data_IF_336997412478
#
_entry.id   IF_336997412478
#
_cell.length_a   1.000
_cell.length_b   1.000
_cell.length_c   1.000
_cell.angle_alpha   90.00
_cell.angle_beta   90.00
_cell.angle_gamma   90.00
#
_symmetry.space_group_name_H-M   'P 1'
#
loop_
_entity.id
_entity.type
_entity.pdbx_description
1 polymer ?
#
# COMPACT_ATOMS: atom_id res chain seq x y z
N UNK A 1 25.93 21.54 11.19
CA UNK A 1 24.73 20.95 11.14
C UNK A 1 24.22 21.23 11.98
N UNK A 2 22.69 21.42 11.50
CA UNK A 2 21.70 22.23 12.55
C UNK A 2 21.06 20.36 12.62
N UNK A 3 20.73 19.74 13.84
CA UNK A 3 19.98 18.85 13.68
C UNK A 3 19.34 19.32 13.55
N UNK A 4 17.45 19.30 12.70
CA UNK A 4 16.37 19.09 13.05
C UNK A 4 15.42 18.63 13.53
N UNK A 5 15.08 19.17 14.54
CA UNK A 5 14.32 18.69 15.94
C UNK A 5 13.37 17.34 15.18
N UNK A 6 13.85 16.44 15.88
CA UNK A 6 13.26 14.89 15.55
C UNK A 6 11.95 14.07 16.13
N UNK A 7 10.79 15.88 16.44
CA UNK A 7 9.61 14.81 16.42
C UNK A 7 8.93 14.59 15.32
N UNK A 8 8.68 13.25 15.06
CA UNK A 8 8.11 12.39 14.15
C UNK A 8 6.66 13.40 14.41
N UNK A 9 5.91 12.92 13.80
CA UNK A 9 4.17 14.11 13.12
C UNK A 9 3.53 12.92 14.34
N UNK A 10 2.49 13.53 15.28
CA UNK A 10 1.47 12.72 15.86
C UNK A 10 1.01 11.55 14.65
N UNK A 11 0.75 12.61 13.77
CA UNK A 11 -0.07 11.40 12.40
C UNK A 11 0.84 10.73 11.75
N UNK A 12 2.34 10.78 11.57
CA UNK A 12 2.57 9.75 11.22
C UNK A 12 3.29 8.32 12.37
N UNK A 13 3.35 8.74 13.18
CA UNK A 13 2.88 7.86 14.69
C UNK A 13 1.90 6.76 14.60
N UNK A 14 0.83 7.59 14.31
CA UNK A 14 -0.70 7.29 14.45
C UNK A 14 -1.40 6.16 12.78
N UNK A 15 -0.60 6.72 12.02
CA UNK A 15 -0.68 5.92 11.03
C UNK A 15 0.47 4.51 11.10
N UNK A 16 1.67 5.03 11.79
CA UNK A 16 2.57 3.66 11.61
C UNK A 16 1.64 2.16 12.90
N UNK A 17 1.22 2.93 13.60
CA UNK A 17 0.61 1.87 14.59
C UNK A 17 -0.99 1.56 14.18
N UNK A 18 -1.64 1.77 13.04
CA UNK A 18 -3.03 1.71 12.76
C UNK A 18 -2.43 0.87 11.51
N UNK A 19 -1.15 0.48 10.64
CA UNK A 19 -0.78 -0.59 9.85
C UNK A 19 -0.03 -1.72 10.34
N UNK A 20 0.15 -1.38 11.48
CA UNK A 20 0.50 -2.47 12.40
C UNK A 20 -0.48 -3.43 13.33
N UNK A 21 -1.05 -2.51 13.60
CA UNK A 21 -2.63 -3.45 14.13
C UNK A 21 -3.17 -3.84 13.03
N UNK A 22 -3.57 -3.04 11.82
CA UNK A 22 -4.19 -3.68 10.79
C UNK A 22 -3.51 -4.97 10.32
N UNK A 23 -2.18 -5.12 10.50
CA UNK A 23 -1.33 -6.48 9.41
C UNK A 23 -1.60 -7.37 10.55
N UNK A 24 -1.19 -7.15 11.96
CA UNK A 24 -0.75 -8.21 12.86
C UNK A 24 -3.08 -8.55 13.16
N UNK A 25 -3.78 -8.04 13.23
CA UNK A 25 -4.97 -8.46 12.85
C UNK A 25 -5.36 -9.56 12.00
N UNK A 26 -5.26 -9.09 10.75
CA UNK A 26 -4.84 -9.90 9.01
C UNK A 26 -4.22 -11.12 9.29
N UNK A 27 -2.90 -11.04 10.42
CA UNK A 27 -2.38 -12.20 10.38
C UNK A 27 -3.11 -13.26 11.38
N UNK A 28 -4.00 -12.76 12.53
CA UNK A 28 -4.49 -13.20 13.39
C UNK A 28 -5.78 -14.23 12.78
N UNK A 29 -6.54 -13.40 11.68
CA UNK A 29 -7.36 -13.92 11.04
C UNK A 29 -7.03 -14.67 10.07
N UNK A 30 -6.06 -14.79 9.32
CA UNK A 30 -5.38 -15.99 8.21
C UNK A 30 -3.60 -15.37 9.30
N UNK A 31 -3.68 -17.09 9.32
CA UNK A 31 -2.26 -17.55 10.25
C UNK A 31 -1.41 -17.79 8.88
N UNK A 32 -1.81 -18.41 7.79
CA UNK A 32 -0.82 -18.28 6.56
C UNK A 32 -0.20 -17.44 5.44
N UNK A 33 -0.60 -16.35 6.25
CA UNK A 33 -0.88 -14.80 5.71
C UNK A 33 0.98 -14.30 5.64
N UNK A 34 1.33 -14.42 5.08
CA UNK A 34 2.86 -13.91 5.01
C UNK A 34 2.80 -11.98 5.00
N UNK A 35 3.65 -11.33 6.14
CA UNK A 35 3.30 -9.91 6.01
C UNK A 35 5.14 -9.14 5.90
N UNK A 36 4.73 -8.14 4.94
CA UNK A 36 6.38 -7.65 4.94
C UNK A 36 6.09 -6.03 4.19
N UNK A 37 6.86 -5.46 5.88
CA UNK A 37 7.00 -4.07 6.06
C UNK A 37 7.88 -3.42 4.78
N UNK A 38 7.49 -1.94 5.01
CA UNK A 38 8.39 -0.91 3.73
C UNK A 38 10.12 -1.86 4.05
N UNK A 39 10.78 -2.04 5.61
CA UNK A 39 11.74 -2.29 5.69
C UNK A 39 12.01 -3.37 5.03
N UNK A 40 11.24 -4.73 4.79
CA UNK A 40 11.45 -5.76 4.29
C UNK A 40 11.49 -5.85 2.82
N UNK A 41 10.57 -4.63 2.03
CA UNK A 41 10.45 -4.62 0.92
C UNK A 41 11.56 -4.19 0.48
N UNK A 42 12.41 -3.01 1.22
CA UNK A 42 13.44 -2.32 0.48
C UNK A 42 14.88 -3.00 0.11
N UNK A 43 14.83 -4.10 0.60
CA UNK A 43 15.78 -5.35 0.01
C UNK A 43 15.37 -5.31 -0.98
N UNK A 44 14.62 -5.74 -2.28
CA UNK A 44 14.38 -6.38 -3.66
C UNK A 44 13.86 -5.29 -4.38
N UNK A 45 14.75 -5.58 -5.59
CA UNK A 45 14.84 -4.56 -6.53
C UNK A 45 13.13 -4.40 -7.15
N UNK A 46 12.89 -5.40 -7.04
CA UNK A 46 11.22 -5.87 -7.86
C UNK A 46 9.91 -5.26 -6.79
N UNK A 47 10.55 -4.06 -6.17
CA UNK A 47 9.56 -3.04 -5.35
C UNK A 47 9.45 -2.01 -6.06
N UNK A 48 7.94 -1.19 -5.83
CA UNK A 48 8.17 0.40 -6.72
C UNK A 48 9.04 1.21 -6.07
N UNK A 49 10.01 2.43 -6.36
CA UNK A 49 10.32 3.29 -5.26
C UNK A 49 9.14 3.91 -3.88
N UNK A 50 7.79 3.95 -4.85
CA UNK A 50 7.17 4.34 -3.87
C UNK A 50 6.47 2.43 -3.34
N UNK A 51 6.65 2.34 -2.15
CA UNK A 51 6.50 1.18 -1.83
C UNK A 51 5.22 1.47 -0.90
N UNK A 52 4.09 0.21 -0.93
CA UNK A 52 3.00 0.19 -0.22
C UNK A 52 3.30 0.36 1.35
N UNK A 53 2.48 0.64 1.97
CA UNK A 53 2.63 0.76 3.76
C UNK A 53 2.92 -0.61 3.83
N UNK A 54 2.52 -2.12 3.43
CA UNK A 54 2.87 -2.98 3.49
C UNK A 54 2.37 -4.19 2.09
N UNK A 55 3.24 -5.11 2.11
CA UNK A 55 3.26 -6.44 1.01
C UNK A 55 2.61 -7.55 2.01
N UNK A 56 1.65 -7.80 1.21
CA UNK A 56 1.00 -9.32 1.75
C UNK A 56 0.95 -10.19 1.47
N UNK A 57 1.10 -11.50 1.53
CA UNK A 57 0.94 -12.83 0.59
C UNK A 57 0.09 -13.73 1.16
N UNK A 58 -0.98 -14.42 0.55
CA UNK A 58 -1.32 -15.56 1.28
C UNK A 58 -1.66 -17.00 0.07
N UNK A 59 -1.25 -17.59 1.07
CA UNK A 59 -0.93 -19.16 -0.30
C UNK A 59 -2.10 -19.73 0.12
N UNK A 60 -2.94 -19.74 -0.80
CA UNK A 60 -4.30 -20.30 -1.21
C UNK A 60 -3.81 -21.64 -2.45
N UNK A 61 -3.84 -22.77 -2.14
CA UNK A 61 -3.83 -24.32 -2.83
C UNK A 61 -2.30 -23.62 -3.40
N UNK A 62 -2.42 -24.11 -5.27
CA UNK A 62 -1.55 -23.33 -5.46
C UNK A 62 -1.33 -21.99 -6.12
N UNK A 63 -2.39 -21.15 -5.59
CA UNK A 63 -2.06 -19.69 -5.71
C UNK A 63 -1.61 -18.72 -4.87
N UNK A 64 -0.66 -17.41 -5.23
CA UNK A 64 -0.63 -17.17 -3.98
C UNK A 64 -1.27 -15.57 -4.04
N UNK A 65 -2.10 -15.51 -3.66
CA UNK A 65 -2.85 -13.68 -3.71
C UNK A 65 -1.84 -12.67 -2.77
N UNK A 66 -1.48 -11.86 -3.89
CA UNK A 66 -0.38 -11.19 -3.47
C UNK A 66 -1.43 -9.55 -3.73
N UNK A 67 -0.93 -8.82 -2.28
CA UNK A 67 -1.74 -7.35 -2.11
C UNK A 67 -0.82 -6.54 -1.26
N UNK A 68 -1.07 -5.67 -2.40
CA UNK A 68 -0.49 -3.75 -2.10
C UNK A 68 -1.04 -3.61 -0.90
N UNK A 69 -0.78 -3.17 -0.47
CA UNK A 69 -1.98 -2.50 0.47
C UNK A 69 -1.31 -1.06 1.43
N UNK A 70 -2.61 -0.45 1.60
CA UNK A 70 -2.15 1.13 2.26
C UNK A 70 -3.62 1.58 2.88
N UNK A 71 -2.82 2.00 3.95
CA UNK A 71 -3.59 2.72 4.64
C UNK A 71 -3.92 4.17 4.61
N UNK A 72 -5.02 4.66 4.78
CA UNK A 72 -5.37 5.90 3.99
C UNK A 72 -6.13 6.56 5.00
N UNK A 73 -4.96 7.84 5.54
CA UNK A 73 -5.38 8.96 6.64
C UNK A 73 -6.71 9.80 6.11
N UNK A 74 -7.65 9.86 6.98
CA UNK A 74 -8.67 10.91 7.02
C UNK A 74 -8.56 12.30 5.97
N UNK A 75 -7.27 12.70 6.87
CA UNK A 75 -6.68 14.35 6.29
C UNK A 75 -5.51 13.70 5.11
N UNK A 76 -5.53 12.83 4.63
CA UNK A 76 -4.69 12.51 3.22
C UNK A 76 -5.41 13.60 2.41
N UNK A 77 -4.85 14.67 1.90
CA UNK A 77 -5.02 15.28 0.49
C UNK A 77 -5.41 14.47 -0.68
N UNK A 78 -6.64 14.80 -1.57
CA UNK A 78 -6.92 13.81 -2.40
C UNK A 78 -5.92 14.07 -3.67
N UNK A 79 -4.76 14.66 -3.91
CA UNK A 79 -3.89 15.19 -4.43
C UNK A 79 -2.97 13.93 -4.59
N UNK A 80 -2.04 13.56 -3.40
CA UNK A 80 -1.18 12.46 -2.99
C UNK A 80 -1.60 11.17 -3.30
N UNK A 81 -2.77 10.45 -2.66
CA UNK A 81 -3.75 9.81 -2.74
C UNK A 81 -3.84 9.82 -4.95
N UNK A 82 -4.24 10.22 -5.41
CA UNK A 82 -4.10 10.26 -7.42
C UNK A 82 -3.00 9.93 -7.54
N UNK A 83 -2.05 10.54 -7.26
CA UNK A 83 -0.58 10.19 -7.72
C UNK A 83 0.11 9.14 -7.05
N UNK A 84 -0.23 8.62 -5.99
CA UNK A 84 0.56 6.89 -5.47
C UNK A 84 -0.47 6.03 -6.49
N UNK A 85 -1.39 6.35 -6.99
CA UNK A 85 -2.49 5.51 -7.87
C UNK A 85 -1.75 5.53 -9.23
N UNK A 86 -1.66 6.55 -9.61
CA UNK A 86 -1.29 6.25 -11.07
C UNK A 86 0.39 6.20 -11.15
N UNK A 87 1.24 6.50 -10.15
CA UNK A 87 2.48 5.83 -10.42
C UNK A 87 2.51 3.95 -9.99
N UNK A 88 1.21 3.58 -8.95
CA UNK A 88 1.22 1.87 -9.06
C UNK A 88 0.80 1.54 -10.16
N UNK A 89 -0.18 2.20 -11.48
CA UNK A 89 0.09 1.93 -12.56
C UNK A 89 0.87 2.41 -13.48
N UNK A 90 1.46 2.87 -13.27
CA UNK A 90 2.86 3.33 -14.35
C UNK A 90 3.92 2.32 -13.71
N UNK A 91 4.30 1.95 -13.07
CA UNK A 91 5.12 0.71 -12.43
C UNK A 91 4.81 -0.32 -12.88
N UNK A 92 3.56 -0.96 -12.98
CA UNK A 92 2.79 -2.14 -13.69
C UNK A 92 3.00 -2.08 -14.96
N UNK A 93 2.52 -1.17 -15.62
CA UNK A 93 2.56 -0.83 -16.68
C UNK A 93 4.09 -0.45 -17.68
N UNK A 94 5.15 -0.42 -17.05
CA UNK A 94 6.65 -0.79 -17.44
C UNK A 94 7.13 -2.03 -17.14
N UNK A 95 5.73 -2.95 -17.02
CA UNK A 95 6.67 -4.30 -16.61
C UNK A 95 7.71 -4.49 -15.03
N UNK A 96 7.76 -3.38 -14.12
CA UNK A 96 8.40 -3.83 -12.89
C UNK A 96 7.84 -4.86 -11.77
N UNK A 97 6.78 -5.55 -12.39
CA UNK A 97 6.52 -6.68 -11.42
C UNK A 97 6.68 -8.26 -12.16
N UNK A 98 7.22 -7.82 -13.83
CA UNK A 98 7.03 -9.11 -14.55
C UNK A 98 8.58 -10.51 -14.12
N UNK A 99 8.83 -9.97 -13.95
CA UNK A 99 10.07 -10.69 -13.03
C UNK A 99 10.06 -11.54 -11.87
N UNK A 100 9.25 -11.21 -10.96
CA UNK A 100 8.52 -11.53 -9.66
C UNK A 100 7.86 -12.46 -9.73
N UNK A 101 6.40 -11.85 -11.08
CA UNK A 101 5.31 -12.88 -11.48
C UNK A 101 4.41 -12.32 -12.43
N UNK A 102 3.86 -13.57 -13.09
CA UNK A 102 2.99 -13.48 -13.84
C UNK A 102 1.64 -12.99 -13.20
N UNK A 103 1.11 -12.96 -11.98
CA UNK A 103 0.30 -12.62 -10.90
C UNK A 103 0.65 -11.12 -10.84
N UNK A 104 -0.04 -9.96 -11.01
CA UNK A 104 0.06 -9.01 -10.64
C UNK A 104 -0.45 -8.54 -9.01
N UNK A 105 0.33 -8.37 -8.04
CA UNK A 105 -0.22 -7.82 -6.65
C UNK A 105 -1.92 -7.11 -6.58
N UNK A 106 -3.41 -7.23 -6.06
CA UNK A 106 -3.48 -6.47 -5.94
C UNK A 106 -3.85 -5.20 -5.29
N UNK A 107 -3.98 -3.52 -5.47
CA UNK A 107 -4.13 -2.62 -4.58
C UNK A 107 -5.38 -2.69 -3.73
N UNK A 108 -4.66 -2.97 -2.66
CA UNK A 108 -5.77 -2.59 -1.61
C UNK A 108 -6.06 -1.92 -0.60
N UNK A 109 -6.42 -0.46 -0.92
CA UNK A 109 -6.75 0.79 0.06
C UNK A 109 -7.65 0.28 1.58
N UNK A 110 -7.75 1.06 2.40
CA UNK A 110 -8.04 0.82 3.33
C UNK A 110 -8.06 2.52 4.37
N UNK A 111 -9.27 2.78 4.17
CA UNK A 111 -9.84 4.44 4.53
C UNK A 111 -9.84 3.77 6.06
N UNK A 112 -9.53 5.33 6.88
CA UNK A 112 -9.60 5.45 8.31
C UNK A 112 -11.24 4.97 8.76
N UNK A 113 -12.20 6.41 7.40
CA UNK A 113 -13.78 5.72 7.85
C UNK A 113 -14.05 6.03 6.61
N UNK A 114 -15.49 5.15 6.28
CA UNK A 114 -16.19 5.23 5.36
C UNK A 114 -16.61 6.30 4.07
N UNK A 115 -16.16 7.86 5.27
CA UNK A 115 -16.29 8.71 4.04
C UNK A 115 -14.80 9.12 3.68
N UNK A 116 -13.32 8.74 4.07
CA UNK A 116 -12.95 8.26 3.30
C UNK A 116 -12.73 7.33 1.90
N UNK A 117 -13.04 6.19 2.64
CA UNK A 117 -13.86 4.84 1.38
C UNK A 117 -14.08 5.52 0.20
N UNK A 118 -15.00 6.50 0.99
CA UNK A 118 -16.15 6.90 -0.64
C UNK A 118 -15.03 8.21 -1.58
N UNK A 119 -14.43 8.63 -0.63
CA UNK A 119 -13.52 9.84 -1.26
C UNK A 119 -12.20 8.85 -1.91
N UNK A 120 -11.67 8.01 -1.41
CA UNK A 120 -10.50 6.79 -2.58
C UNK A 120 -11.21 6.23 -3.62
N UNK A 121 -12.84 5.93 -3.39
CA UNK A 121 -13.58 5.49 -4.71
C UNK A 121 -13.79 6.16 -5.81
N UNK A 122 -13.51 7.50 -5.53
CA UNK A 122 -13.76 8.74 -6.59
C UNK A 122 -12.59 8.82 -7.25
N UNK A 123 -11.68 9.11 -6.58
CA UNK A 123 -10.15 9.16 -6.86
C UNK A 123 -9.84 8.26 -7.57
N UNK A 124 -9.75 6.77 -7.52
CA UNK A 124 -9.33 5.62 -7.84
C UNK A 124 -10.27 5.42 -9.32
N UNK A 125 -11.67 5.67 -9.30
CA UNK A 125 -11.91 5.91 -10.78
C UNK A 125 -11.93 6.75 -11.49
N UNK A 126 -11.06 7.81 -11.07
CA UNK A 126 -10.46 9.50 -11.78
C UNK A 126 -9.44 8.80 -12.32
N UNK A 127 -8.48 7.95 -11.33
CA UNK A 127 -7.18 7.85 -11.97
C UNK A 127 -6.92 6.79 -12.83
N UNK A 128 -8.00 5.77 -12.61
CA UNK A 128 -8.45 4.73 -13.84
C UNK A 128 -8.77 5.03 -14.71
N UNK A 129 -9.28 6.18 -15.39
CA UNK A 129 -10.04 6.16 -16.00
C UNK A 129 -8.63 7.52 -16.82
N UNK A 130 -7.70 8.10 -16.63
CA UNK A 130 -6.59 8.47 -17.13
C UNK A 130 -5.62 7.87 -17.23
N UNK A 131 -5.54 6.29 -17.59
CA UNK A 131 -4.62 5.50 -17.46
C UNK A 131 -4.98 4.40 -18.79
N UNK A 132 -6.37 4.81 -18.86
CA UNK A 132 -7.12 4.24 -20.67
C UNK A 132 -7.29 5.20 -21.34
#
# INVERSE_FOLDING_TARGET
>A
GSYRDGTVSQSFVNHTLRVYALSNALKGFYPALKVFMPRDMRQYPDFPDLLPDVFISLKEGNKSLRFFLDVIPDNLPSKPLFQRITRYAEFFEEGGWDEMSNEYPTLLFIGETGATERRMRRIIKAALYKAE
#
